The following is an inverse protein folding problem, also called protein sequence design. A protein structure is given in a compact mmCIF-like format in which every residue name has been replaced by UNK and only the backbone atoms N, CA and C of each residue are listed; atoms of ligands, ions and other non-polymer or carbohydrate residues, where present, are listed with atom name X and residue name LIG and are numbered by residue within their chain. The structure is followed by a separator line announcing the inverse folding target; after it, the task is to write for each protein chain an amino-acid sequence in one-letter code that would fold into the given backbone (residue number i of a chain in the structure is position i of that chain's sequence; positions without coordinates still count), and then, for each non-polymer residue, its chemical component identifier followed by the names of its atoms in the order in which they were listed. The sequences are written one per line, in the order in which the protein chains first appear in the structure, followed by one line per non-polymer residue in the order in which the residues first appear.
data_IF_935962977580
#
_entry.id   IF_935962977580
#
_cell.length_a   1.000
_cell.length_b   1.000
_cell.length_c   1.000
_cell.angle_alpha   90.00
_cell.angle_beta   90.00
_cell.angle_gamma   90.00
#
_symmetry.space_group_name_H-M   'P 1'
#
loop_
_entity.id
_entity.type
_entity.pdbx_description
1 polymer ?
#
# COMPACT_ATOMS: atom_id res chain seq x y z
N UNK A 1 -2.90 3.28 -34.89
CA UNK A 1 -2.18 3.78 -33.61
C UNK A 1 -1.65 2.73 -32.28
N UNK A 2 -0.12 2.92 -32.71
CA UNK A 2 0.67 1.69 -31.93
C UNK A 2 0.16 1.29 -30.38
N UNK A 3 0.67 0.15 -29.46
CA UNK A 3 0.47 0.01 -28.35
C UNK A 3 1.75 1.04 -27.80
N UNK A 4 1.97 2.11 -26.52
CA UNK A 4 2.86 3.02 -25.85
C UNK A 4 3.02 2.37 -24.93
N UNK A 5 4.40 2.66 -24.04
CA UNK A 5 4.87 2.13 -22.85
C UNK A 5 5.33 3.02 -22.08
N UNK A 6 4.42 3.37 -21.23
CA UNK A 6 5.30 4.43 -19.92
C UNK A 6 5.69 3.86 -18.73
N UNK A 7 6.92 4.33 -18.43
CA UNK A 7 7.72 4.29 -17.46
C UNK A 7 7.77 5.05 -16.15
N UNK A 8 7.03 4.33 -14.99
CA UNK A 8 6.74 5.36 -14.14
C UNK A 8 7.67 5.67 -13.00
N UNK A 9 9.62 4.97 -13.39
CA UNK A 9 10.20 5.29 -12.93
C UNK A 9 11.27 6.55 -13.52
N UNK A 10 10.88 6.85 -14.79
CA UNK A 10 11.42 7.48 -15.98
C UNK A 10 10.51 8.71 -16.75
N UNK A 11 9.20 8.96 -16.16
CA UNK A 11 7.89 9.75 -16.66
C UNK A 11 8.01 9.61 -17.71
N UNK A 12 8.27 9.13 -18.99
CA UNK A 12 8.48 9.04 -20.43
C UNK A 12 7.33 7.77 -20.38
N UNK A 13 6.71 7.68 -22.05
CA UNK A 13 6.28 7.34 -22.65
C UNK A 13 6.96 6.74 -24.35
N UNK A 14 7.04 5.86 -24.43
CA UNK A 14 7.47 5.46 -25.92
C UNK A 14 6.59 4.34 -26.78
N UNK A 15 7.17 4.15 -27.93
CA UNK A 15 6.51 3.12 -28.54
C UNK A 15 7.07 1.79 -28.07
N UNK A 16 5.93 1.03 -27.95
CA UNK A 16 6.15 -0.15 -27.01
C UNK A 16 6.31 -1.42 -27.63
N UNK A 17 7.09 -1.87 -27.92
CA UNK A 17 8.39 -3.02 -28.69
C UNK A 17 9.30 -3.31 -27.73
N UNK A 18 8.76 -4.88 -27.72
CA UNK A 18 9.67 -5.66 -26.61
C UNK A 18 11.44 -5.00 -26.51
N UNK A 19 11.47 -5.22 -27.64
CA UNK A 19 13.35 -4.46 -27.96
C UNK A 19 13.34 -3.41 -27.09
N UNK A 20 12.52 -2.37 -27.52
CA UNK A 20 12.81 -0.88 -27.34
C UNK A 20 12.57 -1.01 -25.23
N UNK A 21 11.47 -1.71 -24.86
CA UNK A 21 11.48 -1.52 -23.13
C UNK A 21 12.67 -2.49 -22.91
N UNK A 22 13.41 -3.70 -23.59
CA UNK A 22 14.14 -4.45 -22.79
C UNK A 22 15.56 -3.18 -22.85
N UNK A 23 15.82 -2.46 -23.77
CA UNK A 23 16.49 -1.29 -24.02
C UNK A 23 16.63 -0.37 -23.00
N UNK A 24 15.55 0.21 -22.92
CA UNK A 24 14.93 1.13 -21.88
C UNK A 24 15.22 1.12 -20.74
N UNK A 25 14.94 -0.23 -19.79
CA UNK A 25 14.88 -0.97 -19.00
C UNK A 25 16.74 -1.31 -17.84
N UNK A 26 17.07 -1.99 -18.79
CA UNK A 26 18.76 -1.98 -19.03
C UNK A 26 19.50 -0.80 -18.94
N UNK A 27 18.98 0.11 -19.43
CA UNK A 27 19.35 1.52 -19.57
C UNK A 27 19.98 2.77 -18.47
N UNK A 28 21.38 2.71 -18.34
CA UNK A 28 21.78 4.04 -17.05
C UNK A 28 21.11 4.57 -16.63
N UNK A 29 20.14 5.48 -17.70
CA UNK A 29 19.11 6.33 -16.89
C UNK A 29 17.87 5.85 -16.23
N UNK A 30 17.41 5.09 -16.77
CA UNK A 30 16.49 3.96 -15.89
C UNK A 30 16.89 3.27 -14.75
N UNK A 31 17.92 2.60 -14.89
CA UNK A 31 18.67 2.31 -13.19
C UNK A 31 19.15 3.39 -12.55
N UNK A 32 19.62 4.33 -12.36
CA UNK A 32 19.56 5.70 -11.76
C UNK A 32 18.21 6.09 -11.66
N UNK A 33 17.12 6.24 -12.30
CA UNK A 33 15.73 6.95 -11.63
C UNK A 33 15.35 5.87 -10.93
N UNK A 34 15.53 4.39 -11.53
CA UNK A 34 14.70 3.33 -10.53
C UNK A 34 15.15 3.30 -9.06
N UNK A 35 17.42 3.66 -8.53
CA UNK A 35 17.26 4.22 -8.08
C UNK A 35 17.08 4.95 -6.59
N UNK A 36 17.00 6.40 -7.19
CA UNK A 36 16.71 7.48 -6.78
C UNK A 36 14.77 7.66 -6.62
N UNK A 37 14.41 6.63 -7.07
CA UNK A 37 13.02 6.51 -6.49
C UNK A 37 12.57 5.35 -5.52
N UNK A 38 13.34 4.39 -5.11
CA UNK A 38 13.67 3.47 -3.95
C UNK A 38 14.66 3.81 -2.89
N UNK A 39 15.30 5.29 -3.20
CA UNK A 39 16.32 6.37 -2.25
C UNK A 39 14.78 7.07 -1.36
N UNK A 40 14.16 7.86 -1.92
CA UNK A 40 12.69 8.22 -1.47
C UNK A 40 12.00 7.67 -0.65
N UNK A 41 11.73 6.00 -0.97
CA UNK A 41 10.89 4.94 -0.53
C UNK A 41 11.53 4.54 1.07
N UNK A 42 13.24 4.67 1.49
CA UNK A 42 13.85 3.93 2.04
C UNK A 42 13.97 4.74 3.44
N UNK A 43 13.60 3.83 4.34
CA UNK A 43 13.19 3.85 5.67
C UNK A 43 14.28 4.43 6.16
N UNK A 44 14.98 5.32 6.93
CA UNK A 44 15.66 6.48 7.37
C UNK A 44 16.71 4.72 8.45
N UNK A 45 15.56 4.22 8.94
CA UNK A 45 16.01 3.25 10.20
C UNK A 45 16.79 1.92 9.18
N UNK A 46 16.80 2.08 7.95
CA UNK A 46 17.14 0.80 6.76
C UNK A 46 18.63 1.53 6.88
N UNK A 47 18.26 3.23 6.47
CA UNK A 47 19.51 3.91 5.47
C UNK A 47 20.65 3.87 7.10
N UNK A 48 20.37 4.16 8.30
CA UNK A 48 21.12 3.78 9.50
C UNK A 48 22.07 2.55 10.05
N UNK A 49 21.01 1.85 9.22
CA UNK A 49 21.67 0.63 9.73
C UNK A 49 22.61 0.10 8.82
N UNK A 50 22.71 0.44 7.09
CA UNK A 50 23.60 0.17 6.27
C UNK A 50 24.72 0.89 6.28
N UNK A 51 24.63 2.18 6.53
CA UNK A 51 25.45 3.00 6.76
C UNK A 51 26.40 2.61 8.18
N UNK A 52 25.91 2.31 9.50
CA UNK A 52 26.33 1.96 10.25
C UNK A 52 27.40 0.71 9.85
N UNK A 53 27.58 0.05 9.04
CA UNK A 53 27.93 -1.32 8.51
C UNK A 53 29.11 -1.12 7.64
N UNK A 54 29.08 -0.27 6.90
CA UNK A 54 29.84 0.28 5.25
C UNK A 54 31.01 1.18 6.43
N UNK A 55 32.39 0.79 6.26
CA UNK A 55 33.24 1.59 6.50
C UNK A 55 33.19 3.11 6.21
N UNK A 56 33.63 3.95 6.55
CA UNK A 56 33.31 5.50 5.46
C UNK A 56 34.79 5.47 4.51
N UNK A 57 34.33 6.00 4.02
CA UNK A 57 35.07 6.42 2.56
C UNK A 57 36.41 7.38 2.84
N UNK A 58 37.42 6.67 2.26
CA UNK A 58 38.76 7.59 3.16
C UNK A 58 39.20 8.83 1.85
N UNK A 59 38.65 8.17 1.00
CA UNK A 59 38.90 9.33 -0.30
C UNK A 59 38.04 10.89 0.33
N UNK A 60 36.57 10.33 0.35
CA UNK A 60 35.39 11.45 0.59
C UNK A 60 35.39 12.19 1.33
N UNK A 61 36.28 11.76 3.24
CA UNK A 61 36.50 12.39 4.14
C UNK A 61 37.72 13.09 3.72
N UNK A 62 39.08 12.55 2.88
CA UNK A 62 39.78 13.36 3.01
C UNK A 62 39.80 14.65 2.09
N UNK A 63 39.28 14.31 0.84
CA UNK A 63 39.71 15.21 -0.22
C UNK A 63 38.02 16.02 -0.38
N UNK A 64 37.30 16.00 0.09
CA UNK A 64 35.62 16.02 0.47
C UNK A 64 34.86 15.51 -1.34
N UNK A 65 35.99 14.83 -2.23
CA UNK A 65 35.10 14.36 -3.32
C UNK A 65 35.66 13.19 -3.51
N UNK A 66 34.83 12.20 -4.08
CA UNK A 66 34.78 10.81 -4.34
C UNK A 66 34.17 10.31 -6.08
N UNK A 67 35.41 9.89 -6.55
CA UNK A 67 35.11 9.43 -7.69
C UNK A 67 34.05 8.68 -8.46
N UNK A 68 33.49 7.88 -7.27
CA UNK A 68 32.20 6.80 -7.40
C UNK A 68 30.92 7.90 -7.15
N UNK A 69 30.88 8.77 -6.54
CA UNK A 69 29.69 9.63 -5.94
C UNK A 69 28.68 9.00 -5.41
N UNK A 70 27.51 8.76 -5.71
CA UNK A 70 26.50 7.99 -5.25
C UNK A 70 26.59 6.17 -5.35
N UNK A 71 27.53 5.72 -6.19
CA UNK A 71 27.32 4.36 -6.16
C UNK A 71 29.16 3.99 -5.75
N UNK A 72 29.15 5.14 -4.40
CA UNK A 72 30.83 4.41 -3.55
C UNK A 72 30.02 3.22 -2.67
N UNK A 73 31.06 2.11 -2.77
CA UNK A 73 30.77 1.09 -1.65
C UNK A 73 30.57 1.52 -0.07
N UNK A 74 31.30 2.56 0.13
CA UNK A 74 31.86 2.64 1.54
C UNK A 74 30.81 4.44 1.74
N UNK A 75 30.59 4.53 3.06
CA UNK A 75 29.83 5.69 3.34
C UNK A 75 30.81 6.74 2.93
N UNK A 76 29.62 7.90 3.14
CA UNK A 76 29.84 9.17 2.55
C UNK A 76 29.61 10.39 4.02
N UNK A 77 28.97 9.56 5.42
CA UNK A 77 28.30 10.52 6.44
C UNK A 77 29.03 10.70 7.06
N UNK A 78 28.97 11.88 7.47
CA UNK A 78 30.17 12.16 8.77
C UNK A 78 29.30 11.22 9.32
N UNK A 79 30.34 11.74 11.18
CA UNK A 79 29.51 11.24 12.20
C UNK A 79 28.19 12.22 12.74
N UNK A 80 28.51 13.41 12.49
CA UNK A 80 27.50 14.66 12.80
C UNK A 80 26.25 13.97 11.68
N UNK A 81 26.72 13.55 10.31
CA UNK A 81 25.27 13.02 9.93
C UNK A 81 24.89 11.82 10.54
N UNK A 82 25.07 10.75 10.57
CA UNK A 82 25.12 9.93 10.97
C UNK A 82 24.15 10.12 12.53
N UNK A 83 24.95 10.71 13.56
CA UNK A 83 24.08 10.97 14.62
C UNK A 83 22.45 11.77 14.30
N UNK A 84 22.23 12.68 13.56
CA UNK A 84 21.44 13.59 12.78
C UNK A 84 20.08 11.77 12.67
N UNK A 85 20.94 11.54 11.71
CA UNK A 85 20.22 10.01 11.28
C UNK A 85 19.27 9.47 12.69
N UNK A 86 20.30 9.31 13.18
CA UNK A 86 19.97 8.38 14.66
C UNK A 86 18.67 9.04 15.21
N UNK A 87 18.52 10.82 15.55
CA UNK A 87 18.41 11.30 16.07
C UNK A 87 16.42 11.50 15.20
N UNK A 88 16.67 10.93 14.34
CA UNK A 88 15.50 11.03 13.13
C UNK A 88 14.99 9.86 13.40
N UNK A 89 15.56 8.62 13.51
CA UNK A 89 14.81 7.21 13.75
C UNK A 89 13.82 7.16 14.84
N UNK A 90 15.02 7.64 16.18
CA UNK A 90 14.67 7.56 17.49
C UNK A 90 13.37 8.36 17.23
N UNK A 91 12.73 10.07 17.08
CA UNK A 91 11.68 10.19 16.68
C UNK A 91 10.68 9.77 16.05
N UNK A 92 10.92 9.37 14.75
CA UNK A 92 9.94 8.40 14.40
C UNK A 92 9.52 7.18 14.77
N UNK A 93 10.69 6.21 15.75
CA UNK A 93 10.07 5.10 16.05
C UNK A 93 9.09 6.39 17.63
N UNK A 94 9.24 6.91 18.12
CA UNK A 94 8.46 7.61 19.25
C UNK A 94 7.18 7.69 18.65
N UNK A 95 7.01 8.80 17.80
CA UNK A 95 5.74 9.04 16.85
C UNK A 95 5.16 7.78 16.75
N UNK A 96 5.21 6.30 16.15
CA UNK A 96 4.75 5.08 16.02
C UNK A 96 4.41 4.97 17.14
N UNK A 97 5.46 4.56 18.40
CA UNK A 97 5.15 4.01 19.58
C UNK A 97 3.39 5.05 19.82
N UNK A 98 4.03 6.48 20.14
CA UNK A 98 2.75 7.14 20.39
C UNK A 98 1.06 6.99 20.08
N UNK A 99 1.53 6.43 18.87
CA UNK A 99 0.39 6.52 17.83
C UNK A 99 -0.44 5.06 18.20
N UNK A 100 0.64 4.49 18.34
CA UNK A 100 0.23 2.98 18.82
C UNK A 100 -0.31 3.06 20.17
N UNK A 101 -0.13 3.65 20.75
CA UNK A 101 -0.66 3.55 22.68
C UNK A 101 -1.78 4.56 22.22
N UNK A 102 -1.74 5.58 21.42
CA UNK A 102 -3.14 6.36 21.04
C UNK A 102 -3.77 5.47 19.89
N UNK A 103 -3.79 3.88 19.56
CA UNK A 103 -4.59 3.34 19.06
C UNK A 103 -5.00 2.41 19.53
N UNK A 104 -4.68 2.32 21.24
CA UNK A 104 -4.87 0.93 21.88
C UNK A 104 -6.27 0.75 22.11
N UNK A 105 -6.82 0.19 20.87
CA UNK A 105 -8.46 -0.79 20.91
C UNK A 105 -8.64 -1.50 22.31
N UNK A 106 -9.32 -0.68 22.98
CA UNK A 106 -9.65 -1.59 24.12
C UNK A 106 -9.48 -2.88 23.81
N UNK A 107 -9.19 -4.03 25.18
CA UNK A 107 -9.16 -5.32 24.85
C UNK A 107 -10.61 -6.20 25.35
N UNK A 108 -11.67 -5.94 23.82
CA UNK A 108 -13.12 -5.94 24.24
C UNK A 108 -13.64 -5.26 23.31
N UNK A 109 -13.15 -4.20 22.43
CA UNK A 109 -13.77 -3.48 21.99
C UNK A 109 -14.83 -4.26 20.62
N UNK A 110 -13.94 -5.37 19.97
CA UNK A 110 -14.70 -6.20 18.84
C UNK A 110 -15.77 -7.06 19.37
N UNK A 111 -15.94 -7.33 20.91
CA UNK A 111 -16.68 -8.26 21.25
C UNK A 111 -17.81 -7.40 21.91
N UNK A 112 -17.62 -6.40 22.43
CA UNK A 112 -18.80 -4.99 22.97
C UNK A 112 -19.40 -4.80 21.74
N UNK A 113 -18.67 -4.85 21.05
CA UNK A 113 -19.45 -3.92 19.34
C UNK A 113 -20.63 -4.84 19.23
N UNK A 114 -19.82 -6.69 19.10
CA UNK A 114 -20.84 -7.35 19.00
C UNK A 114 -21.88 -7.73 19.70
N UNK A 115 -21.83 -7.85 20.69
CA UNK A 115 -22.94 -8.16 22.04
C UNK A 115 -23.63 -6.53 21.77
N UNK A 116 -23.56 -5.16 21.32
CA UNK A 116 -23.95 -4.21 21.41
C UNK A 116 -24.74 -4.32 20.07
N UNK A 117 -24.42 -4.96 18.91
CA UNK A 117 -24.88 -5.39 17.95
C UNK A 117 -26.65 -6.39 17.90
N UNK A 118 -25.29 -7.17 18.49
CA UNK A 118 -26.57 -8.57 19.15
C UNK A 118 -27.70 -8.26 19.60
N UNK A 119 -27.79 -7.26 20.46
CA UNK A 119 -28.72 -6.47 21.41
C UNK A 119 -29.51 -5.95 20.29
N UNK A 120 -28.73 -5.16 20.23
CA UNK A 120 -30.14 -4.23 18.86
C UNK A 120 -30.74 -5.26 17.87
N UNK A 121 -30.24 -5.94 17.43
CA UNK A 121 -30.90 -6.87 16.55
C UNK A 121 -31.88 -7.53 17.72
N UNK A 122 -31.88 -8.73 18.56
CA UNK A 122 -32.98 -8.82 19.63
C UNK A 122 -34.06 -7.79 19.96
N UNK A 123 -33.39 -6.95 20.36
CA UNK A 123 -34.41 -5.32 20.64
C UNK A 123 -35.42 -5.19 19.17
N UNK A 124 -34.97 -5.00 18.33
CA UNK A 124 -35.80 -5.11 16.86
C UNK A 124 -36.39 -6.32 16.69
N UNK A 125 -36.00 -7.52 17.03
CA UNK A 125 -37.07 -8.50 16.75
C UNK A 125 -38.21 -8.72 17.49
N UNK A 126 -37.96 -7.87 19.02
CA UNK A 126 -38.65 -8.03 19.93
C UNK A 126 -39.76 -6.89 20.15
N UNK A 127 -39.74 -5.86 19.22
CA UNK A 127 -40.16 -4.94 18.96
C UNK A 127 -40.98 -4.92 17.45
N UNK A 128 -40.87 -5.87 16.74
CA UNK A 128 -41.60 -6.50 15.46
C UNK A 128 -42.25 -8.11 15.54
N UNK A 129 -42.94 -7.91 16.46
CA UNK A 129 -43.66 -9.04 16.27
C UNK A 129 -44.63 -8.92 15.06
N UNK A 130 -44.38 -8.37 14.25
CA UNK A 130 -45.21 -8.92 12.89
C UNK A 130 -44.42 -9.10 11.92
N UNK A 131 -44.34 -10.52 11.04
CA UNK A 131 -43.87 -10.83 10.47
C UNK A 131 -43.80 -9.85 9.15
N UNK A 132 -42.50 -9.10 8.93
CA UNK A 132 -42.37 -8.86 7.71
C UNK A 132 -41.72 -9.67 6.71
N UNK A 133 -42.17 -10.01 6.17
CA UNK A 133 -41.75 -10.79 4.86
C UNK A 133 -40.32 -9.83 4.46
N UNK A 134 -39.06 -10.44 4.25
CA UNK A 134 -38.46 -9.70 3.54
C UNK A 134 -38.47 -8.91 2.22
N UNK A 135 -39.23 -8.01 2.00
CA UNK A 135 -39.44 -7.13 0.81
C UNK A 135 -38.55 -7.97 -0.49
N UNK A 136 -39.00 -7.81 -1.98
CA UNK A 136 -38.04 -8.26 -2.56
C UNK A 136 -37.32 -7.00 -2.85
N UNK A 137 -36.13 -6.90 -3.16
CA UNK A 137 -35.36 -5.95 -3.33
C UNK A 137 -35.93 -5.02 -4.89
N UNK A 138 -36.16 -3.79 -4.31
CA UNK A 138 -36.83 -2.87 -5.44
C UNK A 138 -35.83 -2.36 -5.95
N UNK A 139 -35.39 -2.35 -7.51
CA UNK A 139 -34.40 -1.63 -7.74
C UNK A 139 -34.84 0.32 -8.01
N UNK A 140 -34.15 1.38 -7.88
CA UNK A 140 -34.53 2.62 -7.84
C UNK A 140 -35.45 3.33 -8.97
N UNK A 141 -36.14 4.09 -8.83
CA UNK A 141 -36.97 4.34 -10.05
C UNK A 141 -36.05 5.46 -10.81
N UNK A 142 -36.09 4.80 -12.05
CA UNK A 142 -35.03 5.35 -13.20
C UNK A 142 -33.78 4.51 -14.09
N UNK A 143 -33.82 3.50 -13.39
CA UNK A 143 -32.98 2.28 -13.84
C UNK A 143 -33.34 1.36 -15.05
N UNK A 144 -32.55 0.78 -16.04
CA UNK A 144 -32.93 -0.08 -17.04
C UNK A 144 -33.18 -0.77 -16.56
N UNK A 145 -34.42 -1.92 -17.73
CA UNK A 145 -35.05 -3.01 -17.21
C UNK A 145 -33.97 -3.81 -17.35
N UNK A 146 -34.01 -4.90 -15.82
CA UNK A 146 -33.41 -5.92 -15.14
C UNK A 146 -32.33 -6.82 -15.90
N UNK A 147 -32.91 -6.61 -17.20
CA UNK A 147 -32.44 -8.04 -18.39
C UNK A 147 -30.82 -7.35 -19.42
N UNK A 148 -31.47 -5.90 -19.36
CA UNK A 148 -29.99 -4.75 -20.02
C UNK A 148 -28.81 -4.25 -18.90
N UNK A 149 -29.21 -4.46 -17.66
CA UNK A 149 -28.28 -4.92 -16.16
C UNK A 149 -26.99 -6.07 -16.65
N UNK A 150 -25.32 -5.53 -16.33
CA UNK A 150 -24.66 -6.30 -16.33
C UNK A 150 -24.79 -7.01 -15.22
N UNK A 151 -24.40 -8.60 -15.40
CA UNK A 151 -24.50 -9.55 -14.51
C UNK A 151 -24.61 -9.21 -12.58
N UNK A 152 -23.03 -8.21 -12.48
CA UNK A 152 -22.52 -7.34 -11.08
C UNK A 152 -23.64 -6.58 -10.89
N UNK A 153 -24.34 -6.07 -11.16
CA UNK A 153 -25.85 -5.07 -11.27
C UNK A 153 -27.21 -5.63 -10.97
N UNK A 154 -27.45 -7.14 -10.91
CA UNK A 154 -28.70 -7.58 -10.87
C UNK A 154 -28.29 -8.14 -9.05
N UNK A 155 -29.47 -7.64 -8.51
CA UNK A 155 -29.76 -8.74 -7.06
C UNK A 155 -29.91 -9.93 -7.41
N UNK A 156 -29.00 -10.29 -6.06
CA UNK A 156 -28.96 -11.88 -6.25
C UNK A 156 -30.57 -12.71 -5.80
N UNK A 157 -30.35 -13.61 -6.65
CA UNK A 157 -31.82 -14.28 -6.59
C UNK A 157 -32.10 -14.63 -5.31
N UNK A 158 -33.15 -15.07 -5.15
CA UNK A 158 -34.20 -14.96 -3.37
C UNK A 158 -33.67 -16.84 -3.33
N UNK A 159 -32.72 -16.98 -2.33
CA UNK A 159 -31.63 -18.15 -2.12
C UNK A 159 -30.38 -17.39 -1.83
N UNK A 160 -29.94 -16.52 -2.51
CA UNK A 160 -28.59 -16.40 -2.76
C UNK A 160 -27.63 -17.07 -4.07
N UNK A 161 -26.54 -16.92 -4.54
CA UNK A 161 -25.40 -17.31 -5.81
C UNK A 161 -25.41 -19.02 -5.31
N UNK A 162 -26.01 -19.94 -5.96
CA UNK A 162 -25.03 -21.60 -5.43
C UNK A 162 -23.53 -21.18 -5.64
N UNK A 163 -22.74 -21.79 -4.17
CA UNK A 163 -21.36 -21.38 -4.17
C UNK A 163 -21.03 -22.50 -4.58
N UNK A 164 -20.24 -22.95 -5.49
CA UNK A 164 -19.80 -24.63 -5.82
C UNK A 164 -18.71 -24.93 -4.13
N UNK A 165 -18.95 -26.39 -4.48
CA UNK A 165 -17.93 -27.02 -3.29
C UNK A 165 -16.72 -26.87 -3.38
N UNK A 166 -15.95 -26.44 -4.74
CA UNK A 166 -14.72 -26.66 -4.78
C UNK A 166 -14.02 -24.47 -5.58
N UNK A 167 -15.38 -24.11 -4.74
CA UNK A 167 -14.72 -22.25 -4.62
C UNK A 167 -13.39 -22.27 -3.56
N UNK A 168 -12.29 -22.03 -4.16
CA UNK A 168 -11.61 -21.79 -3.33
C UNK A 168 -11.24 -20.25 -4.09
N UNK A 169 -11.16 -19.07 -2.84
CA UNK A 169 -10.57 -17.56 -3.41
C UNK A 169 -8.71 -17.76 -3.07
N UNK A 170 -8.13 -17.83 -4.35
CA UNK A 170 -7.02 -17.55 -4.12
C UNK A 170 -6.49 -16.61 -3.57
#
# INVERSE_FOLDING_TARGET
MGKRYFCDYCDRSFQDNLHNRKKHLNGVQHLRAKRVWYDLFRDAAAILQEEQTKKPCRKFLQTGQCDFGSNCRFSHMTEQDLEKLSAQVQGEKRLKELQREGADIPPGAIEDWLDKRAQRLSAAQSSSALLEKPAPFQYPLGWPPVQELPPSLQAPPPGGWPVPPNLQWG
#
